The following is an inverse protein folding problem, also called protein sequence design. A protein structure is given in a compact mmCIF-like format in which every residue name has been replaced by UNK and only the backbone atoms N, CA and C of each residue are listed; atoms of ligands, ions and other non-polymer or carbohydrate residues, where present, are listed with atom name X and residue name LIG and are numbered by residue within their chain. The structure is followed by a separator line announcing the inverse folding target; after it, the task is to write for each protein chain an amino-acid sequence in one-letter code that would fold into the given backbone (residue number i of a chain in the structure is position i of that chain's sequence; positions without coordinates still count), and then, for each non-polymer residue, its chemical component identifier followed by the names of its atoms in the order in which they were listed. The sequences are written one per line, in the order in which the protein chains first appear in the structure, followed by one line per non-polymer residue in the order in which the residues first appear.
data_IF_012891123285
#
_entry.id   IF_012891123285
#
_cell.length_a   1.000
_cell.length_b   1.000
_cell.length_c   1.000
_cell.angle_alpha   90.00
_cell.angle_beta   90.00
_cell.angle_gamma   90.00
#
_symmetry.space_group_name_H-M   'P 1'
#
loop_
_entity.id
_entity.type
_entity.pdbx_description
1 polymer ?
#
# COMPACT_ATOMS: atom_id res chain seq x y z
N UNK A 1 21.44 8.00 5.68
CA UNK A 1 20.16 9.06 6.03
C UNK A 1 19.14 8.95 5.66
N UNK A 2 18.75 9.58 6.70
CA UNK A 2 17.33 9.55 6.80
C UNK A 2 16.42 10.50 5.91
N UNK A 3 15.87 10.35 5.13
CA UNK A 3 15.18 11.67 4.37
C UNK A 3 14.17 12.40 5.21
N UNK A 4 14.81 13.83 5.21
CA UNK A 4 13.60 14.54 6.57
C UNK A 4 12.54 14.50 6.49
N UNK A 5 12.19 14.47 4.89
CA UNK A 5 10.44 14.25 4.82
C UNK A 5 9.97 13.01 5.66
N UNK A 6 10.89 11.80 5.58
CA UNK A 6 10.24 10.77 6.72
C UNK A 6 10.08 11.00 8.13
N UNK A 7 11.25 11.59 8.39
CA UNK A 7 11.42 11.58 9.93
C UNK A 7 10.28 12.55 10.23
N UNK A 8 9.84 13.70 8.93
CA UNK A 8 8.79 14.58 9.58
C UNK A 8 7.15 14.02 9.17
N UNK A 9 7.26 13.09 8.29
CA UNK A 9 5.73 12.52 8.51
C UNK A 9 5.65 11.61 9.47
N UNK A 10 6.41 10.63 10.03
CA UNK A 10 6.02 10.00 11.04
C UNK A 10 6.60 10.35 12.79
N UNK A 11 6.91 11.43 12.66
CA UNK A 11 7.16 12.12 14.19
C UNK A 11 5.82 12.00 14.77
N UNK A 12 4.82 12.03 14.04
CA UNK A 12 3.38 12.08 14.68
C UNK A 12 3.02 10.80 15.04
N UNK A 13 3.48 9.78 14.76
CA UNK A 13 2.87 8.63 14.57
C UNK A 13 1.64 8.74 13.24
N UNK A 14 0.33 8.38 13.68
CA UNK A 14 -0.49 8.20 12.89
C UNK A 14 -1.45 9.46 12.75
N UNK A 15 -0.95 10.17 11.67
CA UNK A 15 -1.27 11.91 11.57
C UNK A 15 -1.52 11.68 9.56
N UNK A 16 -2.04 13.06 9.69
CA UNK A 16 -2.86 13.23 8.01
C UNK A 16 -0.82 13.39 7.68
N UNK A 17 -0.26 14.26 8.36
CA UNK A 17 1.14 14.03 7.50
C UNK A 17 1.81 12.52 7.13
N UNK A 18 1.30 11.52 7.71
CA UNK A 18 1.87 10.48 7.31
C UNK A 18 1.16 9.42 6.00
N UNK A 19 -0.63 9.74 6.74
CA UNK A 19 -1.35 9.21 5.12
C UNK A 19 -0.72 10.42 3.82
N UNK A 20 -0.48 11.55 4.19
CA UNK A 20 0.21 12.20 2.67
C UNK A 20 1.20 11.87 1.97
N UNK A 21 2.31 11.46 3.16
CA UNK A 21 3.14 10.27 2.97
C UNK A 21 3.05 9.25 1.83
N UNK A 22 2.27 8.58 2.44
CA UNK A 22 2.02 7.04 1.54
C UNK A 22 1.05 7.22 0.50
N UNK A 23 0.03 8.49 0.41
CA UNK A 23 -0.52 8.84 -0.60
C UNK A 23 0.29 9.31 -1.91
N UNK A 24 1.70 10.02 -1.70
CA UNK A 24 2.44 10.12 -2.80
C UNK A 24 3.84 9.08 -3.03
N UNK A 25 3.94 8.50 -2.06
CA UNK A 25 4.33 7.00 -2.03
C UNK A 25 3.19 5.92 -3.37
N UNK A 26 2.17 6.35 -3.36
CA UNK A 26 1.13 5.82 -4.04
C UNK A 26 1.50 6.40 -5.49
N UNK A 27 1.12 7.20 -5.48
CA UNK A 27 1.12 8.14 -7.07
C UNK A 27 2.97 8.20 -7.66
N UNK A 28 3.80 7.67 -6.99
CA UNK A 28 5.43 8.08 -7.27
C UNK A 28 5.32 6.57 -7.86
N UNK A 29 4.54 5.46 -7.42
CA UNK A 29 5.21 3.91 -7.56
C UNK A 29 4.16 3.81 -8.95
N UNK A 30 3.02 4.16 -8.79
CA UNK A 30 2.31 4.14 -9.67
C UNK A 30 2.45 5.05 -11.26
N UNK A 31 3.49 5.88 -11.15
CA UNK A 31 3.68 6.89 -12.61
C UNK A 31 5.30 6.30 -12.99
N UNK A 32 6.12 6.44 -11.75
CA UNK A 32 7.32 5.57 -11.90
C UNK A 32 7.60 4.26 -12.39
N UNK A 33 6.67 3.76 -11.78
CA UNK A 33 7.01 2.14 -12.05
C UNK A 33 6.19 2.06 -13.72
N UNK A 34 5.15 2.64 -13.85
CA UNK A 34 4.30 2.51 -15.19
C UNK A 34 5.22 3.26 -16.25
N UNK A 35 5.37 4.98 -16.30
CA UNK A 35 5.78 5.45 -17.32
C UNK A 35 6.78 6.60 -17.11
N UNK A 36 6.88 6.61 -15.86
CA UNK A 36 8.28 7.17 -15.26
C UNK A 36 9.17 8.03 -16.37
N UNK A 37 9.68 6.81 -16.40
CA UNK A 37 11.54 6.97 -17.62
C UNK A 37 10.83 7.50 -19.04
N UNK A 38 9.77 6.62 -19.62
CA UNK A 38 8.98 6.85 -20.78
C UNK A 38 8.66 8.67 -21.17
N UNK A 39 8.43 9.30 -20.11
CA UNK A 39 8.25 10.47 -20.12
C UNK A 39 9.28 11.56 -19.19
N UNK A 40 10.38 11.49 -19.82
CA UNK A 40 11.64 12.50 -19.08
C UNK A 40 11.32 13.83 -18.87
N UNK A 41 10.17 14.50 -19.93
CA UNK A 41 9.71 16.28 -20.54
C UNK A 41 8.64 16.38 -19.29
N UNK A 42 8.20 15.18 -18.58
CA UNK A 42 7.02 16.38 -17.92
C UNK A 42 7.15 16.83 -16.85
N UNK A 43 7.18 18.30 -16.90
CA UNK A 43 7.66 19.24 -15.96
C UNK A 43 6.71 19.22 -14.89
N UNK A 44 5.44 18.70 -14.48
CA UNK A 44 4.63 18.27 -13.55
C UNK A 44 4.20 17.05 -12.91
N UNK A 45 5.16 16.15 -11.92
CA UNK A 45 4.96 15.47 -11.44
C UNK A 45 3.51 15.05 -10.58
N UNK A 46 2.88 14.04 -10.18
CA UNK A 46 1.70 14.43 -9.08
C UNK A 46 2.00 13.79 -7.90
N UNK A 47 3.13 13.52 -7.85
CA UNK A 47 3.33 13.53 -6.63
C UNK A 47 4.85 14.63 -5.99
N UNK A 48 4.26 14.57 -4.55
CA UNK A 48 5.59 15.48 -3.76
C UNK A 48 6.65 14.19 -2.71
N UNK A 49 7.10 13.59 -3.60
CA UNK A 49 8.34 12.63 -2.61
C UNK A 49 9.48 12.19 -3.35
N UNK A 50 10.22 12.69 -2.58
CA UNK A 50 12.05 12.62 -3.51
C UNK A 50 11.80 10.92 -3.71
N UNK A 51 12.54 10.28 -4.72
CA UNK A 51 13.08 8.76 -4.88
C UNK A 51 13.18 8.19 -3.50
N UNK A 52 14.71 9.08 -3.11
CA UNK A 52 15.06 8.05 -1.71
C UNK A 52 13.78 7.71 -0.79
N UNK A 53 12.93 8.96 -0.60
CA UNK A 53 11.65 8.54 0.58
C UNK A 53 10.80 7.59 -0.07
N UNK A 54 10.66 7.34 -1.29
CA UNK A 54 9.57 6.94 -1.82
C UNK A 54 10.45 5.15 -1.96
N UNK A 55 11.84 5.16 -2.09
CA UNK A 55 11.90 3.94 -1.87
C UNK A 55 12.49 3.36 -0.40
N UNK A 56 11.96 4.02 0.90
CA UNK A 56 11.96 4.09 2.27
C UNK A 56 10.72 3.12 2.56
N UNK A 57 9.82 4.25 2.04
CA UNK A 57 8.80 3.55 1.91
C UNK A 57 8.24 2.42 1.36
N UNK A 58 9.39 2.09 0.05
CA UNK A 58 8.42 0.44 -0.70
C UNK A 58 9.36 -0.33 0.20
N UNK A 59 10.05 -0.18 1.07
CA UNK A 59 11.13 -1.16 1.79
C UNK A 59 9.90 -1.72 2.59
N UNK A 60 9.51 -0.73 3.30
CA UNK A 60 8.32 -1.22 4.24
C UNK A 60 7.41 -1.65 3.35
N UNK A 61 6.74 -1.43 2.24
CA UNK A 61 5.55 -2.32 1.90
C UNK A 61 5.79 -3.83 1.53
N UNK A 62 7.36 -4.05 1.06
CA UNK A 62 7.63 -4.92 0.82
C UNK A 62 8.07 -5.92 2.11
N UNK A 63 8.25 -5.31 3.08
CA UNK A 63 8.07 -6.40 4.38
C UNK A 63 6.72 -6.18 4.66
N UNK A 64 5.26 -5.19 4.38
CA UNK A 64 4.37 -5.70 4.73
C UNK A 64 3.69 -7.30 3.42
N UNK A 65 4.45 -7.50 3.06
CA UNK A 65 3.80 -7.94 1.74
C UNK A 65 4.12 -9.48 2.36
N UNK A 66 5.85 -9.70 2.91
CA UNK A 66 6.38 -10.29 3.12
C UNK A 66 5.42 -11.59 4.20
N UNK A 67 4.97 -10.76 5.13
CA UNK A 67 4.39 -10.77 6.31
C UNK A 67 3.02 -10.81 6.68
N UNK A 68 2.08 -9.83 5.60
CA UNK A 68 0.85 -10.24 5.43
C UNK A 68 0.25 -9.61 4.44
N UNK A 69 0.79 -10.66 3.25
CA UNK A 69 0.02 -10.45 1.54
C UNK A 69 -1.37 -10.05 1.49
N UNK A 70 -2.20 -10.03 1.97
CA UNK A 70 -3.24 -10.11 1.73
C UNK A 70 -3.23 -8.42 1.91
N UNK A 71 -2.73 -8.12 3.31
CA UNK A 71 -3.32 -6.08 4.01
C UNK A 71 -2.41 -5.93 2.77
N UNK A 72 -1.16 -6.08 1.87
CA UNK A 72 -0.29 -6.06 1.23
C UNK A 72 -1.10 -5.56 0.35
N UNK A 73 -1.83 -6.50 -0.34
CA UNK A 73 -2.91 -6.05 -1.57
C UNK A 73 -4.06 -5.39 -1.18
N UNK A 74 -4.15 -5.01 -0.32
CA UNK A 74 -5.92 -3.73 -0.11
C UNK A 74 -4.63 -2.41 -0.21
N UNK A 75 -3.23 -2.45 0.32
CA UNK A 75 -2.52 -1.49 0.35
C UNK A 75 -2.46 -0.57 -1.04
N UNK A 76 -2.06 -2.11 -1.78
CA UNK A 76 -1.39 -1.59 -2.94
C UNK A 76 -2.86 -1.30 -3.73
N UNK A 77 -3.33 -2.07 -3.96
CA UNK A 77 -5.19 -1.40 -4.62
C UNK A 77 -5.57 0.43 -4.27
N UNK A 78 -5.33 0.00 -2.95
CA UNK A 78 -5.50 1.53 -2.40
C UNK A 78 -4.63 3.07 -2.78
N UNK A 79 -3.33 3.21 -2.42
CA UNK A 79 -2.48 4.02 -2.64
C UNK A 79 -1.62 3.76 -4.39
N UNK A 80 -1.41 2.55 -4.36
CA UNK A 80 -1.06 2.25 -5.52
C UNK A 80 -1.49 2.31 -6.68
N UNK A 81 -2.62 1.68 -7.37
CA UNK A 81 -3.85 1.89 -8.06
C UNK A 81 -4.52 2.70 -7.86
N UNK A 82 -4.96 3.32 -6.92
CA UNK A 82 -6.09 4.06 -6.91
C UNK A 82 -7.52 3.91 -6.45
N UNK A 83 -7.42 3.33 -6.28
CA UNK A 83 -8.79 2.38 -6.03
C UNK A 83 -9.50 2.82 -4.53
N UNK A 84 -10.84 2.97 -4.50
CA UNK A 84 -11.77 3.13 -3.29
C UNK A 84 -11.93 2.08 -2.71
N UNK A 85 -12.24 1.96 -1.63
CA UNK A 85 -13.13 0.11 -0.88
C UNK A 85 -13.83 -0.34 -1.78
N UNK A 86 -14.96 0.37 -2.59
CA UNK A 86 -16.07 -0.48 -3.34
C UNK A 86 -15.24 -0.98 -4.36
N UNK A 87 -14.25 -0.25 -5.10
CA UNK A 87 -13.88 -0.75 -6.23
C UNK A 87 -12.67 -1.76 -6.05
N UNK A 88 -12.20 -2.10 -4.43
CA UNK A 88 -11.61 -3.48 -4.31
C UNK A 88 -12.41 -4.31 -3.94
N UNK A 89 -13.22 -4.11 -3.14
CA UNK A 89 -14.29 -5.17 -2.93
C UNK A 89 -14.89 -5.71 -4.13
N UNK A 90 -15.32 -5.06 -5.31
CA UNK A 90 -15.74 -5.32 -6.37
C UNK A 90 -14.80 -6.76 -6.90
N UNK A 91 -13.25 -6.30 -6.95
CA UNK A 91 -12.64 -6.61 -7.79
C UNK A 91 -12.24 -8.32 -7.40
N UNK A 92 -12.20 -8.07 -5.84
CA UNK A 92 -12.31 -9.24 -4.88
C UNK A 92 -13.36 -10.58 -5.25
N UNK A 93 -14.24 -9.36 -5.56
CA UNK A 93 -15.82 -10.67 -5.33
C UNK A 93 -15.39 -11.40 -7.00
N UNK A 94 -15.22 -10.41 -7.94
CA UNK A 94 -15.50 -11.05 -9.08
C UNK A 94 -14.19 -11.83 -9.09
N UNK A 95 -12.75 -12.25 -8.65
CA UNK A 95 -12.14 -12.85 -9.22
C UNK A 95 -11.39 -13.81 -8.02
N UNK A 96 -12.27 -14.40 -7.05
CA UNK A 96 -11.92 -15.11 -5.59
C UNK A 96 -10.88 -16.04 -6.07
N UNK A 97 -11.05 -16.70 -7.64
CA UNK A 97 -10.23 -17.55 -7.60
C UNK A 97 -8.97 -17.07 -8.42
N UNK A 98 -8.39 -16.11 -9.05
CA UNK A 98 -7.41 -15.61 -8.70
C UNK A 98 -6.44 -15.55 -7.53
N UNK A 99 -7.11 -15.23 -5.94
CA UNK A 99 -6.58 -14.72 -4.69
C UNK A 99 -6.21 -16.15 -4.63
N UNK A 100 -7.56 -17.59 -4.47
CA UNK A 100 -6.49 -18.59 -4.55
C UNK A 100 -5.60 -19.44 -4.60
N UNK A 101 -5.43 -18.51 -6.34
CA UNK A 101 -3.89 -19.25 -7.05
C UNK A 101 -2.80 -18.96 -6.08
N UNK A 102 -2.52 -17.99 -5.26
CA UNK A 102 -1.89 -17.30 -5.16
C UNK A 102 -1.47 -17.68 -3.64
N UNK A 103 -2.26 -18.20 -3.03
CA UNK A 103 -2.40 -18.81 -1.74
C UNK A 103 -1.06 -19.14 -1.37
N UNK A 104 -0.40 -20.23 -2.07
CA UNK A 104 1.17 -20.77 -1.91
C UNK A 104 2.13 -19.59 -1.56
N UNK A 105 2.01 -18.24 -1.72
CA UNK A 105 2.67 -17.44 -1.49
C UNK A 105 2.45 -16.37 -0.09
N UNK A 106 1.08 -16.89 0.43
CA UNK A 106 0.29 -16.31 1.52
C UNK A 106 -0.06 -17.00 2.54
N UNK A 107 -0.39 -16.37 3.16
CA UNK A 107 -1.04 -17.01 4.25
C UNK A 107 -2.52 -16.93 4.21
N UNK A 108 -2.64 -16.31 3.64
CA UNK A 108 -4.23 -15.90 3.54
C UNK A 108 -4.87 -16.52 2.29
N UNK A 109 -4.20 -17.37 1.78
CA UNK A 109 -4.50 -18.30 1.04
C UNK A 109 -5.98 -18.86 1.69
N UNK A 110 -6.04 -18.36 1.46
CA UNK A 110 -6.87 -18.85 1.66
C UNK A 110 -8.06 -19.67 1.89
N UNK A 111 -8.39 -20.92 1.78
CA UNK A 111 -9.37 -21.19 2.25
C UNK A 111 -10.81 -20.32 3.10
N UNK A 112 -10.25 -20.06 4.53
CA UNK A 112 -10.81 -19.14 4.98
C UNK A 112 -11.21 -17.53 4.13
N UNK A 113 -10.28 -17.46 3.39
CA UNK A 113 -10.67 -16.43 2.61
C UNK A 113 -11.60 -16.24 1.29
N UNK A 114 -11.57 -17.31 0.78
CA UNK A 114 -13.08 -17.32 -0.20
C UNK A 114 -14.48 -17.49 0.49
N UNK A 115 -14.13 -17.64 1.81
CA UNK A 115 -15.83 -17.63 2.63
C UNK A 115 -15.95 -16.30 2.95
N UNK A 116 -14.64 -15.71 3.67
CA UNK A 116 -14.61 -14.30 3.79
C UNK A 116 -15.20 -13.22 2.61
N UNK A 117 -14.45 -13.50 1.65
CA UNK A 117 -15.07 -12.75 0.68
C UNK A 117 -15.95 -12.86 0.55
N UNK A 118 -17.35 -13.72 0.35
CA UNK A 118 -18.82 -13.71 0.32
C UNK A 118 -19.51 -12.33 1.73
N UNK A 119 -18.63 -12.12 2.88
CA UNK A 119 -19.06 -11.59 3.67
C UNK A 119 -18.12 -10.17 4.05
N UNK A 120 -17.45 -9.79 3.14
CA UNK A 120 -16.84 -8.71 3.00
C UNK A 120 -17.73 -7.49 2.68
N UNK A 121 -16.68 -6.39 3.38
CA UNK A 121 -17.92 -5.40 3.49
C UNK A 121 -16.66 -4.03 3.08
N UNK A 122 -16.94 -3.00 2.34
CA UNK A 122 -16.34 -1.96 2.43
C UNK A 122 -15.51 -1.46 3.41
N UNK A 123 -16.36 -1.69 4.67
CA UNK A 123 -15.67 -1.27 5.76
C UNK A 123 -14.72 -2.27 6.55
N UNK A 124 -15.28 -3.74 5.96
CA UNK A 124 -13.86 -4.65 6.38
C UNK A 124 -12.47 -4.53 5.43
N UNK A 125 -12.91 -3.90 4.15
CA UNK A 125 -11.80 -3.09 3.37
C UNK A 125 -11.01 -2.13 3.90
N UNK A 126 -11.60 -1.18 4.37
CA UNK A 126 -11.30 -0.02 5.18
C UNK A 126 -10.68 -0.59 6.45
N UNK A 127 -10.86 -1.26 7.29
CA UNK A 127 -9.88 -1.81 8.13
C UNK A 127 -8.86 -2.27 7.76
N UNK A 128 -8.77 -3.33 6.67
CA UNK A 128 -7.17 -3.84 6.46
C UNK A 128 -6.61 -2.73 6.24
N UNK A 129 -7.29 -1.82 4.91
CA UNK A 129 -6.50 -0.72 4.58
C UNK A 129 -5.67 -0.05 5.85
N UNK A 130 -6.40 -0.06 7.09
CA UNK A 130 -5.73 0.96 8.19
C UNK A 130 -5.09 0.39 8.75
N UNK A 131 -4.72 -1.31 9.09
CA UNK A 131 -4.26 -1.81 9.56
C UNK A 131 -3.13 -2.30 8.98
N UNK A 132 -3.36 -2.40 7.25
CA UNK A 132 -1.80 -1.83 6.90
C UNK A 132 -0.84 -0.68 7.02
N UNK A 133 -1.64 0.47 7.03
CA UNK A 133 -1.04 2.20 7.21
C UNK A 133 -0.53 1.65 8.68
N UNK A 134 -1.19 1.37 9.55
CA UNK A 134 -0.36 1.02 10.96
C UNK A 134 0.95 0.14 10.98
N UNK A 135 1.19 -1.01 10.15
CA UNK A 135 2.22 -1.72 9.93
C UNK A 135 3.06 -1.26 9.58
N UNK A 136 2.88 -0.51 8.52
CA UNK A 136 3.85 0.44 7.58
C UNK A 136 4.60 1.54 8.45
N UNK A 137 3.65 2.12 9.05
CA UNK A 137 4.42 3.17 10.21
C UNK A 137 5.64 2.70 11.23
N UNK A 138 5.08 1.51 11.73
CA UNK A 138 5.48 0.90 12.88
C UNK A 138 6.84 0.01 12.26
N UNK A 139 6.81 0.07 10.72
CA UNK A 139 8.27 -0.17 10.27
C UNK A 139 8.90 0.43 9.97
N UNK A 140 8.22 1.55 9.87
CA UNK A 140 9.05 3.09 9.40
C UNK A 140 9.46 3.62 10.96
N UNK A 141 8.73 3.58 11.71
CA UNK A 141 9.19 4.24 13.22
C UNK A 141 10.32 3.35 14.12
N UNK A 142 10.29 1.90 13.47
CA UNK A 142 11.32 0.89 13.65
C UNK A 142 12.83 1.14 13.42
N UNK A 143 12.40 1.86 11.96
CA UNK A 143 13.81 1.68 11.27
C UNK A 143 14.63 2.93 11.44
N UNK A 144 13.68 3.94 12.17
CA UNK A 144 14.16 5.53 12.29
C UNK A 144 14.03 6.19 13.14
N UNK A 145 13.60 5.51 14.07
CA UNK A 145 13.09 5.66 15.49
C UNK A 145 14.06 5.03 16.37
#
# INVERSE_FOLDING_TARGET
MLTRLIQESIEDGYSEKYISLLTNYGLWARYFGAVGYLHPGLSSEPYIIDDDSALIVDRAMQKLKDSRPTVYNMMSMYYVRGLDEYDILSILKEKPYKLKKTRTEGVYCACPYDSAIRYLTGRAVRELIVLGERLVLDFLQKEFI
#
